data_IF_669645053610
#
_entry.id   IF_669645053610
#
_cell.length_a   1.000
_cell.length_b   1.000
_cell.length_c   1.000
_cell.angle_alpha   90.00
_cell.angle_beta   90.00
_cell.angle_gamma   90.00
#
_symmetry.space_group_name_H-M   'P 1'
#
loop_
_entity.id
_entity.type
_entity.pdbx_description
1 polymer ?
#
# COMPACT_ATOMS: atom_id res chain seq x y z
N UNK A 1 17.72 22.42 -21.77
CA UNK A 1 19.00 21.57 -21.20
C UNK A 1 20.24 22.39 -20.27
N UNK A 2 20.24 23.47 -20.00
CA UNK A 2 21.51 24.24 -19.20
C UNK A 2 20.94 23.92 -17.78
N UNK A 3 19.96 23.48 -17.28
CA UNK A 3 20.26 23.35 -15.79
C UNK A 3 20.45 21.93 -15.33
N UNK A 4 20.46 21.21 -16.57
CA UNK A 4 20.59 20.08 -16.23
C UNK A 4 22.30 19.37 -15.95
N UNK A 5 23.00 20.25 -16.82
CA UNK A 5 24.17 20.05 -17.50
C UNK A 5 25.20 20.44 -16.20
N UNK A 6 24.00 21.29 -15.11
CA UNK A 6 25.17 21.65 -13.61
C UNK A 6 25.12 21.32 -12.34
N UNK A 7 23.85 20.13 -12.36
CA UNK A 7 24.33 18.82 -11.30
C UNK A 7 25.67 18.22 -11.38
N UNK A 8 26.06 18.42 -10.55
CA UNK A 8 27.07 17.54 -10.38
C UNK A 8 27.70 15.62 -10.72
N UNK A 9 26.22 15.38 -10.33
CA UNK A 9 26.66 14.04 -10.59
C UNK A 9 26.12 13.70 -12.15
N UNK A 10 25.59 14.85 -12.97
CA UNK A 10 25.34 14.31 -14.40
C UNK A 10 26.64 15.01 -14.86
N UNK A 11 27.35 15.84 -14.65
CA UNK A 11 28.75 16.02 -14.71
C UNK A 11 29.61 15.17 -14.75
N UNK A 12 30.03 14.66 -13.31
CA UNK A 12 30.54 13.48 -13.53
C UNK A 12 30.52 12.20 -14.45
N UNK A 13 29.23 12.40 -14.48
CA UNK A 13 28.39 10.94 -15.36
C UNK A 13 28.50 11.27 -16.75
N UNK A 14 29.05 12.86 -17.51
CA UNK A 14 29.29 13.29 -19.07
C UNK A 14 30.86 12.98 -18.74
N UNK A 15 31.91 12.81 -17.82
CA UNK A 15 33.24 12.71 -17.86
C UNK A 15 33.48 10.96 -17.71
N UNK A 16 32.72 10.30 -16.77
CA UNK A 16 32.73 8.86 -17.13
C UNK A 16 32.07 8.05 -17.83
N UNK A 17 32.79 6.99 -19.18
CA UNK A 17 32.58 6.29 -19.72
C UNK A 17 31.16 5.24 -18.96
N UNK A 18 30.66 5.87 -17.98
CA UNK A 18 29.36 5.11 -17.16
C UNK A 18 28.12 4.41 -18.34
N UNK A 19 27.99 3.42 -18.10
CA UNK A 19 27.44 2.18 -18.96
C UNK A 19 26.21 2.21 -18.23
N UNK A 20 25.73 2.65 -16.58
CA UNK A 20 24.47 2.68 -16.12
C UNK A 20 23.50 4.21 -16.29
N UNK A 21 22.28 4.50 -16.25
CA UNK A 21 21.81 5.72 -16.52
C UNK A 21 21.90 6.65 -15.23
N UNK A 22 22.25 7.82 -15.25
CA UNK A 22 22.26 8.76 -14.37
C UNK A 22 20.91 9.08 -13.56
N UNK A 23 20.50 9.27 -12.82
CA UNK A 23 19.24 9.68 -12.40
C UNK A 23 19.53 11.42 -12.17
N UNK A 24 18.95 12.41 -12.90
CA UNK A 24 18.62 13.75 -12.40
C UNK A 24 17.48 14.53 -12.28
N UNK A 25 17.23 15.14 -11.38
CA UNK A 25 16.24 16.16 -10.90
C UNK A 25 15.88 16.88 -12.71
N UNK A 26 14.61 17.16 -12.85
CA UNK A 26 14.27 17.82 -13.40
C UNK A 26 14.55 19.32 -13.82
N UNK A 27 14.99 19.92 -14.64
CA UNK A 27 14.94 21.18 -15.04
C UNK A 27 14.23 22.47 -14.15
N UNK A 28 13.31 21.79 -14.31
CA UNK A 28 12.04 23.01 -13.98
C UNK A 28 11.85 22.53 -12.46
N UNK A 29 12.31 21.19 -11.76
CA UNK A 29 12.22 21.17 -10.31
C UNK A 29 11.25 20.33 -10.18
N UNK A 30 10.37 19.80 -10.88
CA UNK A 30 9.63 18.95 -11.00
C UNK A 30 9.94 17.43 -11.35
N UNK A 31 9.97 16.71 -11.57
CA UNK A 31 10.27 15.26 -11.66
C UNK A 31 11.09 14.83 -11.71
N UNK A 32 11.55 13.33 -12.00
CA UNK A 32 12.90 12.83 -12.33
C UNK A 32 13.18 12.28 -13.87
N UNK A 33 14.18 12.44 -14.07
CA UNK A 33 14.31 12.75 -15.77
C UNK A 33 15.86 10.79 -15.36
N UNK A 34 15.72 10.39 -16.00
CA UNK A 34 16.95 9.00 -16.31
C UNK A 34 17.83 9.97 -17.41
N UNK A 35 18.66 9.60 -17.57
CA UNK A 35 19.88 10.44 -18.66
C UNK A 35 20.73 9.06 -18.98
N UNK A 36 20.76 8.91 -20.34
CA UNK A 36 21.69 7.91 -20.63
C UNK A 36 22.40 8.39 -21.41
N UNK A 37 23.85 8.85 -21.27
CA UNK A 37 24.82 9.29 -22.64
C UNK A 37 25.76 7.73 -23.27
N UNK A 38 25.91 8.02 -24.39
CA UNK A 38 26.62 6.90 -25.24
C UNK A 38 27.33 7.46 -26.55
N UNK A 39 28.68 7.14 -26.75
CA UNK A 39 29.39 8.07 -28.09
C UNK A 39 28.63 7.39 -29.19
N UNK A 40 28.59 8.41 -29.91
CA UNK A 40 28.03 8.33 -31.54
C UNK A 40 28.93 8.92 -32.57
N UNK A 41 29.80 8.37 -33.00
CA UNK A 41 30.78 8.43 -34.49
C UNK A 41 31.67 9.87 -33.35
N UNK A 42 32.51 10.11 -35.02
CA UNK A 42 33.38 11.82 -34.61
C UNK A 42 33.39 12.38 -33.22
N UNK A 43 33.71 11.48 -32.19
CA UNK A 43 34.11 12.32 -30.80
C UNK A 43 32.03 13.39 -30.50
N UNK A 44 31.12 12.63 -30.82
CA UNK A 44 29.94 13.10 -30.64
C UNK A 44 29.24 12.37 -29.57
N UNK A 45 28.21 12.87 -28.66
CA UNK A 45 27.59 11.88 -27.94
C UNK A 45 26.04 12.01 -28.11
N UNK A 46 25.44 11.19 -27.96
CA UNK A 46 24.16 10.67 -28.05
C UNK A 46 23.91 10.64 -26.58
N UNK A 47 22.81 11.81 -26.22
CA UNK A 47 22.17 11.67 -24.79
C UNK A 47 20.72 11.39 -24.88
N UNK A 48 20.60 10.43 -24.05
CA UNK A 48 18.90 9.78 -24.21
C UNK A 48 18.10 10.55 -22.87
N UNK A 49 16.83 11.29 -22.79
CA UNK A 49 16.25 11.49 -22.01
C UNK A 49 15.65 10.99 -21.80
N UNK A 50 15.17 10.37 -20.73
CA UNK A 50 13.75 9.72 -20.33
C UNK A 50 12.55 10.27 -19.11
N UNK A 51 11.89 11.13 -19.12
CA UNK A 51 10.53 11.14 -17.94
C UNK A 51 10.56 9.87 -17.34
N UNK A 52 10.92 9.65 -15.74
CA UNK A 52 10.79 8.43 -15.31
C UNK A 52 10.00 8.68 -14.15
N UNK A 53 8.93 10.07 -14.25
CA UNK A 53 8.30 10.52 -12.45
C UNK A 53 7.43 9.21 -12.19
N UNK A 54 6.70 9.36 -13.19
CA UNK A 54 5.70 8.04 -12.88
C UNK A 54 6.24 7.07 -12.09
N UNK A 55 7.34 6.11 -12.82
CA UNK A 55 7.23 5.31 -12.56
C UNK A 55 8.60 5.27 -11.21
N UNK A 56 9.57 6.09 -11.09
CA UNK A 56 9.83 6.19 -9.40
C UNK A 56 8.53 6.60 -8.68
N UNK A 57 7.65 7.26 -8.77
CA UNK A 57 6.76 7.31 -7.72
C UNK A 57 5.67 5.81 -7.49
N UNK A 58 5.45 5.32 -8.23
CA UNK A 58 5.34 3.85 -8.25
C UNK A 58 5.68 3.41 -7.34
N UNK A 59 7.34 2.88 -7.92
CA UNK A 59 8.21 2.31 -6.96
C UNK A 59 8.65 2.56 -5.75
N UNK A 60 8.19 4.08 -5.43
CA UNK A 60 8.30 4.98 -4.18
C UNK A 60 7.15 4.07 -3.27
N UNK A 61 5.59 4.24 -3.91
CA UNK A 61 4.77 3.86 -3.33
C UNK A 61 4.51 2.55 -2.74
N UNK A 62 5.08 1.73 -4.16
CA UNK A 62 4.89 0.11 -3.57
C UNK A 62 6.36 -0.25 -2.75
N UNK A 63 7.02 0.31 -2.13
CA UNK A 63 8.17 0.12 -1.38
C UNK A 63 7.58 0.89 0.20
N UNK A 64 6.93 1.64 0.17
CA UNK A 64 6.24 2.47 1.21
C UNK A 64 5.08 1.49 1.32
N UNK A 65 4.11 0.57 0.71
CA UNK A 65 3.24 -0.26 1.00
C UNK A 65 3.63 -1.21 1.59
N UNK A 66 4.85 -1.83 1.11
CA UNK A 66 5.70 -3.33 1.90
C UNK A 66 6.01 -2.83 3.05
N UNK A 67 6.85 -2.39 3.11
CA UNK A 67 6.92 -1.15 4.73
C UNK A 67 5.68 -1.27 5.47
N UNK A 68 4.59 -0.71 5.14
CA UNK A 68 3.33 -0.25 6.16
C UNK A 68 3.13 -1.89 6.65
N UNK A 69 2.70 -2.71 5.54
CA UNK A 69 1.67 -4.29 5.32
C UNK A 69 3.08 -4.88 6.30
N UNK A 70 4.33 -4.76 6.07
CA UNK A 70 5.61 -5.76 7.04
C UNK A 70 5.66 -4.99 8.26
N UNK A 71 4.57 -4.03 8.94
CA UNK A 71 5.00 -3.14 10.08
C UNK A 71 3.58 -3.67 10.45
N UNK A 72 2.21 -3.80 9.95
CA UNK A 72 1.10 -4.24 10.11
C UNK A 72 0.71 -5.66 10.35
N UNK A 73 1.53 -6.33 9.92
CA UNK A 73 1.38 -7.87 10.02
C UNK A 73 2.43 -7.96 11.26
N UNK A 74 3.83 -7.82 11.48
CA UNK A 74 4.49 -8.32 12.85
C UNK A 74 4.08 -7.56 14.02
N UNK A 75 3.24 -6.65 14.16
CA UNK A 75 2.37 -6.28 15.26
C UNK A 75 1.47 -7.57 16.16
N UNK A 76 0.76 -8.03 15.20
CA UNK A 76 -0.83 -8.91 15.82
C UNK A 76 0.42 -10.09 15.62
N UNK A 77 1.45 -10.53 14.77
CA UNK A 77 2.03 -11.55 15.10
C UNK A 77 2.65 -11.66 16.75
N UNK A 78 3.39 -10.78 16.74
CA UNK A 78 3.77 -10.65 17.97
C UNK A 78 3.36 -11.06 19.42
N UNK A 79 2.12 -10.42 19.30
CA UNK A 79 1.09 -10.65 19.88
C UNK A 79 0.30 -12.14 20.13
N UNK A 80 0.27 -12.89 19.42
CA UNK A 80 0.03 -14.16 19.24
C UNK A 80 0.99 -15.07 19.99
N UNK A 81 2.67 -14.60 19.27
CA UNK A 81 3.30 -15.24 20.12
C UNK A 81 4.00 -15.50 21.49
N UNK A 82 2.97 -13.91 22.15
CA UNK A 82 3.29 -13.81 23.29
C UNK A 82 2.09 -14.52 24.52
N UNK A 83 0.72 -15.28 23.42
CA UNK A 83 -0.13 -15.90 23.91
C UNK A 83 0.28 -17.05 24.01
N UNK A 84 0.81 -17.52 22.81
CA UNK A 84 1.32 -18.88 22.40
C UNK A 84 2.65 -19.10 24.32
N UNK A 85 3.32 -18.10 23.83
CA UNK A 85 4.05 -18.56 25.01
C UNK A 85 3.35 -18.38 26.55
N UNK A 86 2.76 -17.33 26.38
CA UNK A 86 1.89 -17.36 28.21
C UNK A 86 1.16 -18.76 28.29
N UNK A 87 0.20 -19.65 27.23
CA UNK A 87 -0.29 -21.00 27.29
C UNK A 87 1.01 -21.98 27.29
N UNK A 88 1.65 -21.79 26.79
CA UNK A 88 3.02 -23.03 27.23
C UNK A 88 3.69 -22.61 28.87
N UNK A 89 4.01 -21.56 29.55
CA UNK A 89 4.80 -21.09 30.53
C UNK A 89 4.09 -21.38 31.85
N UNK A 90 2.81 -20.59 31.45
CA UNK A 90 2.42 -20.21 32.91
C UNK A 90 1.05 -21.01 33.30
N UNK A 91 0.68 -21.81 34.58
CA UNK A 91 -0.20 -22.78 34.88
C UNK A 91 -1.54 -22.06 35.22
N UNK A 92 -2.90 -22.02 33.47
CA UNK A 92 -3.60 -21.46 33.88
C UNK A 92 -5.10 -22.53 34.05
N UNK A 93 -6.05 -21.72 34.72
CA UNK A 93 -7.44 -22.12 35.15
C UNK A 93 -7.99 -22.29 33.65
N UNK A 94 -8.85 -23.30 33.47
CA UNK A 94 -9.99 -23.91 32.46
C UNK A 94 -10.31 -22.22 31.55
N UNK A 95 -10.97 -21.25 32.17
CA UNK A 95 -11.13 -20.27 32.38
C UNK A 95 -10.33 -19.28 31.68
N UNK A 96 -8.74 -19.32 32.25
CA UNK A 96 -7.94 -18.19 31.46
C UNK A 96 -7.42 -18.81 30.20
N UNK A 97 -7.37 -20.18 30.40
CA UNK A 97 -7.20 -20.51 28.99
C UNK A 97 -7.92 -20.54 28.27
N UNK A 98 -9.11 -20.26 28.27
CA UNK A 98 -10.39 -20.60 27.19
C UNK A 98 -10.48 -18.83 27.24
N UNK A 99 -10.03 -17.63 28.17
CA UNK A 99 -9.87 -16.12 27.43
C UNK A 99 -8.35 -16.22 26.80
N UNK A 100 -7.80 -16.84 27.02
CA UNK A 100 -6.08 -16.76 26.11
C UNK A 100 -6.62 -16.66 24.59
N UNK A 101 -7.35 -18.07 24.73
CA UNK A 101 -7.70 -18.74 23.28
C UNK A 101 -8.92 -17.65 22.49
N UNK A 102 -9.83 -17.19 22.91
CA UNK A 102 -10.84 -16.29 22.59
C UNK A 102 -9.90 -14.72 22.15
N UNK A 103 -8.56 -14.35 22.84
CA UNK A 103 -7.87 -13.37 21.99
C UNK A 103 -7.27 -13.50 21.05
N UNK A 104 -6.32 -14.65 21.29
CA UNK A 104 -5.77 -15.42 19.52
C UNK A 104 -6.39 -15.51 18.77
N UNK A 105 -8.00 -16.10 18.63
CA UNK A 105 -8.87 -15.94 17.82
C UNK A 105 -9.42 -14.53 17.08
N UNK A 106 -9.12 -13.39 18.26
CA UNK A 106 -9.97 -12.19 17.58
C UNK A 106 -8.75 -11.31 16.90
N UNK A 107 -7.43 -12.14 17.13
CA UNK A 107 -6.27 -11.49 16.95
C UNK A 107 -5.78 -12.15 15.16
N UNK A 108 -6.22 -13.29 14.98
CA UNK A 108 -6.15 -13.91 13.97
C UNK A 108 -7.73 -13.67 12.83
N UNK A 109 -8.70 -13.34 13.10
CA UNK A 109 -9.86 -12.46 12.80
C UNK A 109 -9.27 -11.45 11.77
N UNK A 110 -8.59 -10.34 12.92
CA UNK A 110 -7.87 -9.06 12.00
C UNK A 110 -6.62 -9.41 11.44
N UNK A 111 -6.38 -10.21 11.43
CA UNK A 111 -5.27 -10.57 10.65
C UNK A 111 -5.77 -10.83 9.19
N UNK A 112 -6.66 -11.97 9.82
CA UNK A 112 -7.40 -12.12 7.94
C UNK A 112 -7.89 -11.09 7.19
N UNK A 113 -8.59 -10.25 7.96
CA UNK A 113 -8.65 -9.05 7.23
C UNK A 113 -8.31 -8.21 6.53
N UNK A 114 -7.39 -7.97 7.36
CA UNK A 114 -5.97 -7.66 6.76
C UNK A 114 -5.36 -7.78 5.46
N UNK A 115 -5.09 -9.21 5.48
CA UNK A 115 -4.66 -9.81 4.35
C UNK A 115 -5.47 -9.58 3.19
N UNK A 116 -6.81 -10.06 3.21
CA UNK A 116 -8.09 -10.17 2.67
C UNK A 116 -7.76 -8.36 1.53
N UNK A 117 -8.04 -7.52 2.43
CA UNK A 117 -7.88 -5.78 1.98
C UNK A 117 -6.63 -5.93 1.53
N UNK A 118 -5.35 -6.17 1.57
CA UNK A 118 -3.83 -6.56 0.76
C UNK A 118 -4.12 -6.98 -0.60
N UNK A 119 -4.96 -8.11 -0.50
CA UNK A 119 -5.55 -9.07 -1.75
C UNK A 119 -6.05 -8.15 -2.33
N UNK A 120 -7.26 -7.62 -2.27
CA UNK A 120 -8.13 -6.84 -2.97
C UNK A 120 -7.19 -5.37 -3.63
N UNK A 121 -6.52 -4.61 -2.66
CA UNK A 121 -5.50 -3.68 -3.16
C UNK A 121 -4.52 -4.36 -4.23
N UNK A 122 -4.14 -5.00 -4.13
CA UNK A 122 -3.01 -5.73 -5.30
C UNK A 122 -3.74 -6.29 -6.74
N UNK A 123 -4.95 -6.09 -6.07
CA UNK A 123 -5.63 -6.79 -7.71
C UNK A 123 -6.25 -5.36 -8.30
N UNK A 124 -6.67 -4.52 -7.48
CA UNK A 124 -6.56 -3.33 -8.32
C UNK A 124 -5.53 -2.13 -8.82
N UNK A 125 -4.10 -2.76 -8.27
CA UNK A 125 -3.49 -1.94 -8.96
C UNK A 125 -2.79 -2.90 -10.43
N UNK A 126 -3.26 -4.01 -10.25
CA UNK A 126 -2.62 -4.53 -11.57
C UNK A 126 -3.75 -4.83 -12.41
N UNK A 127 -5.19 -4.56 -12.85
CA UNK A 127 -6.10 -3.90 -13.28
C UNK A 127 -6.21 -2.38 -13.78
N UNK A 128 -6.07 -3.00 -15.28
CA UNK A 128 -6.29 -1.88 -15.97
C UNK A 128 -7.79 -0.90 -15.59
N UNK A 129 -7.54 0.59 -15.65
CA UNK A 129 -8.49 1.21 -15.06
C UNK A 129 -9.68 1.03 -15.89
N UNK A 130 -11.06 1.01 -14.99
CA UNK A 130 -12.07 0.48 -15.97
C UNK A 130 -12.33 1.50 -17.00
N UNK A 131 -12.69 1.53 -18.28
CA UNK A 131 -13.12 2.79 -19.35
C UNK A 131 -13.75 3.92 -18.87
N UNK A 132 -13.71 4.87 -18.39
CA UNK A 132 -15.06 5.67 -18.12
C UNK A 132 -16.30 5.10 -18.57
N UNK A 133 -17.08 4.35 -17.08
CA UNK A 133 -17.75 3.78 -17.17
C UNK A 133 -19.10 5.55 -16.97
N UNK A 134 -20.14 5.81 -18.11
CA UNK A 134 -20.61 6.92 -17.96
C UNK A 134 -21.47 6.75 -16.55
N UNK A 135 -21.50 7.96 -15.45
CA UNK A 135 -21.95 7.74 -14.00
C UNK A 135 -23.50 7.21 -14.82
N UNK A 136 -24.17 6.42 -13.91
CA UNK A 136 -25.16 6.17 -14.21
C UNK A 136 -26.36 7.06 -12.95
N UNK A 137 -27.33 7.02 -12.66
CA UNK A 137 -27.71 7.51 -12.18
C UNK A 137 -27.62 7.53 -10.77
N UNK A 138 -27.23 8.31 -9.81
CA UNK A 138 -26.46 8.04 -8.55
C UNK A 138 -27.63 8.02 -7.48
N UNK A 139 -28.55 8.39 -7.78
CA UNK A 139 -30.18 8.69 -7.15
C UNK A 139 -30.77 6.80 -6.85
N UNK A 140 -30.87 6.32 -7.41
CA UNK A 140 -31.11 5.00 -7.14
C UNK A 140 -29.99 4.19 -6.20
N UNK A 141 -28.95 4.66 -6.56
CA UNK A 141 -27.15 4.14 -5.78
C UNK A 141 -27.49 4.74 -4.18
N UNK A 142 -27.66 5.81 -3.49
CA UNK A 142 -27.99 6.13 -3.31
C UNK A 142 -29.27 5.80 -2.32
N UNK A 143 -30.39 5.84 -2.46
CA UNK A 143 -31.38 5.02 -1.93
C UNK A 143 -31.27 3.72 -1.37
N UNK A 144 -30.34 3.16 -2.31
CA UNK A 144 -30.30 1.65 -2.05
C UNK A 144 -29.40 1.74 -0.73
N UNK A 145 -28.19 2.57 -0.35
CA UNK A 145 -27.14 3.14 0.77
C UNK A 145 -28.20 3.21 1.76
N UNK A 146 -29.23 4.24 1.45
CA UNK A 146 -29.94 4.62 2.92
C UNK A 146 -30.62 3.49 3.65
N UNK A 147 -30.97 2.55 2.50
CA UNK A 147 -32.47 1.05 3.29
C UNK A 147 -31.32 0.54 3.36
N UNK A 148 -30.23 0.36 3.40
CA UNK A 148 -29.40 -0.89 3.83
C UNK A 148 -28.90 -0.24 4.93
N UNK A 149 -28.40 1.04 5.17
CA UNK A 149 -28.21 1.39 6.36
C UNK A 149 -29.18 1.67 7.68
N UNK A 150 -30.34 1.83 7.14
CA UNK A 150 -32.14 1.96 8.04
C UNK A 150 -31.98 0.27 8.40
N UNK A 151 -31.60 -0.75 7.53
CA UNK A 151 -32.00 -2.14 7.97
C UNK A 151 -30.79 -2.10 8.86
N UNK A 152 -29.18 -1.57 9.12
CA UNK A 152 -28.61 -2.14 9.55
C UNK A 152 -29.01 -1.46 11.08
N UNK A 153 -29.84 -0.29 11.24
CA UNK A 153 -29.69 0.53 12.39
C UNK A 153 -31.47 -0.19 12.97
N UNK A 154 -32.15 -0.68 12.14
CA UNK A 154 -33.14 -2.05 12.83
C UNK A 154 -32.83 -3.04 13.60
N UNK A 155 -31.84 -3.43 12.86
CA UNK A 155 -31.41 -4.70 13.37
C UNK A 155 -30.84 -4.43 14.58
N UNK A 156 -29.96 -3.79 14.99
CA UNK A 156 -29.23 -3.15 16.34
C UNK A 156 -29.96 -2.49 17.02
N UNK A 157 -30.89 -2.41 16.76
CA UNK A 157 -32.02 -1.47 17.74
C UNK A 157 -32.85 -2.46 18.22
N UNK A 158 -33.40 -3.89 17.37
CA UNK A 158 -34.25 -4.88 17.86
C UNK A 158 -33.92 -6.13 18.72
N UNK A 159 -31.86 -5.64 18.71
CA UNK A 159 -31.16 -7.13 19.47
C UNK A 159 -30.79 -6.27 20.78
N UNK A 160 -31.14 -4.97 20.86
CA UNK A 160 -30.84 -3.79 22.11
C UNK A 160 -32.51 -4.37 23.33
N UNK A 161 -33.13 -4.43 22.46
CA UNK A 161 -34.69 -4.68 23.46
C UNK A 161 -34.67 -6.04 23.94
N UNK A 162 -34.05 -6.83 23.19
CA UNK A 162 -34.01 -8.63 23.68
C UNK A 162 -33.28 -8.45 25.20
N UNK A 163 -32.34 -8.20 25.45
CA UNK A 163 -31.36 -7.80 26.12
C UNK A 163 -31.95 -7.43 27.47
N UNK A 164 -33.01 -6.18 27.58
CA UNK A 164 -33.75 -5.60 28.43
C UNK A 164 -34.87 -6.39 29.29
N UNK A 165 -35.16 -7.67 28.33
CA UNK A 165 -36.69 -8.01 29.14
C UNK A 165 -36.05 -9.43 29.87
N UNK A 166 -35.01 -9.71 30.39
CA UNK A 166 -34.70 -10.69 31.11
C UNK A 166 -33.94 -9.93 32.48
#
# INVERSE_FOLDING_TARGET
>A
MTNLVRAPAFVAYLQERAAQPSWSRHPGGQGTLSVLVRPYGDGMRLVLSQDITERERAEAMRRDFVANVSHEIRTPLTVLAGFVETMASLPLTGAERRRVITLMQQQTDRMQVLVADLLQLAQLEGSPRPAGRPLGALAPLLAQVEADARAVRRAASTAGQRWRRR
#
